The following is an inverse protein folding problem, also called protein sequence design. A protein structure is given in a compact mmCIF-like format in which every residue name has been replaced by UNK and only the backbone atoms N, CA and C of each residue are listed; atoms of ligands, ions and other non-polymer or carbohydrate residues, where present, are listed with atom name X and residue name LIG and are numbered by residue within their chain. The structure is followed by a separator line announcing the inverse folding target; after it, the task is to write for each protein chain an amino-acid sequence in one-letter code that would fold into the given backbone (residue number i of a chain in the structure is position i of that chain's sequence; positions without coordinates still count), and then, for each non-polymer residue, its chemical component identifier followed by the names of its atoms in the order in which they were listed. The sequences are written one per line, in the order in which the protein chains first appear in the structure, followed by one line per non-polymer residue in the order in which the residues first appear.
data_IF_307714611046
#
_entry.id   IF_307714611046
#
_cell.length_a   1.000
_cell.length_b   1.000
_cell.length_c   1.000
_cell.angle_alpha   90.00
_cell.angle_beta   90.00
_cell.angle_gamma   90.00
#
_symmetry.space_group_name_H-M   'P 1'
#
loop_
_entity.id
_entity.type
_entity.pdbx_description
1 polymer ?
#
# COMPACT_ATOMS: atom_id res chain seq x y z
N UNK A 1 6.51 17.60 18.88
CA UNK A 1 5.85 18.44 17.47
C UNK A 1 5.06 17.43 16.92
N UNK A 2 3.51 17.94 16.62
CA UNK A 2 2.73 17.01 16.21
C UNK A 2 2.95 18.03 14.44
N UNK A 3 3.32 16.99 13.63
CA UNK A 3 3.43 17.52 12.15
C UNK A 3 1.72 17.60 12.05
N UNK A 4 1.51 19.21 11.50
CA UNK A 4 0.09 19.86 11.14
C UNK A 4 -0.11 19.11 9.85
N UNK A 5 -0.13 18.35 9.25
CA UNK A 5 -0.90 18.01 8.04
C UNK A 5 -1.95 18.57 7.25
N UNK A 6 -1.88 19.37 5.95
CA UNK A 6 -2.59 19.95 5.23
C UNK A 6 -4.30 19.56 5.46
N UNK A 7 -4.67 20.11 5.69
CA UNK A 7 -6.33 19.93 5.94
C UNK A 7 -6.73 19.33 4.01
N UNK A 8 -6.24 19.86 3.56
CA UNK A 8 -6.89 19.96 1.62
C UNK A 8 -6.36 18.96 0.71
N UNK A 9 -5.70 17.88 1.52
CA UNK A 9 -5.79 16.58 0.66
C UNK A 9 -6.48 15.91 0.68
N UNK A 10 -8.12 16.35 0.32
CA UNK A 10 -9.08 15.37 -0.13
C UNK A 10 -9.40 14.43 -1.35
N UNK A 11 -8.70 13.41 -1.26
CA UNK A 11 -8.44 12.54 -2.29
C UNK A 11 -9.76 11.19 -2.49
N UNK A 12 -11.09 12.02 -2.67
CA UNK A 12 -12.30 11.29 -2.75
C UNK A 12 -12.79 11.42 -4.13
N UNK A 13 -12.62 9.96 -4.43
CA UNK A 13 -13.17 9.89 -5.95
C UNK A 13 -14.45 8.69 -5.53
N UNK A 14 -15.33 8.54 -4.47
CA UNK A 14 -15.67 7.26 -4.81
C UNK A 14 -16.60 6.87 -5.41
N UNK A 15 -16.37 7.13 -6.94
CA UNK A 15 -17.14 6.57 -7.99
C UNK A 15 -15.75 5.58 -8.19
N UNK A 16 -16.62 4.74 -8.50
CA UNK A 16 -15.36 3.50 -9.86
C UNK A 16 -15.54 4.04 -10.85
N UNK A 17 -14.30 3.68 -11.16
CA UNK A 17 -13.91 3.83 -12.65
C UNK A 17 -12.97 2.37 -13.14
N UNK A 18 -12.59 1.41 -12.31
CA UNK A 18 -12.18 0.39 -12.70
C UNK A 18 -13.42 -0.77 -13.17
N UNK A 19 -12.90 -1.69 -13.93
CA UNK A 19 -13.70 -2.79 -14.49
C UNK A 19 -14.85 -3.19 -14.24
N UNK A 20 -14.76 -3.65 -12.83
CA UNK A 20 -15.00 -4.36 -11.65
C UNK A 20 -15.24 -4.29 -9.76
N UNK A 21 -16.06 -3.98 -9.47
CA UNK A 21 -16.27 -3.82 -8.12
C UNK A 21 -16.52 -5.08 -7.07
N UNK A 22 -15.71 -5.65 -6.41
CA UNK A 22 -16.34 -6.92 -5.06
C UNK A 22 -16.43 -6.11 -3.70
N UNK A 23 -17.90 -6.15 -3.47
CA UNK A 23 -17.53 -6.14 -1.63
C UNK A 23 -16.80 -7.66 -0.99
N UNK A 24 -16.06 -7.37 -0.22
CA UNK A 24 -15.91 -8.47 1.10
C UNK A 24 -16.14 -8.27 2.25
N UNK A 25 -17.30 -7.17 2.27
CA UNK A 25 -17.95 -7.08 3.77
C UNK A 25 -19.47 -6.19 3.66
N UNK A 26 -19.97 -5.88 4.63
CA UNK A 26 -21.58 -4.88 5.16
C UNK A 26 -20.96 -3.85 4.48
N UNK A 27 -20.08 -3.47 5.29
CA UNK A 27 -19.19 -1.76 4.57
C UNK A 27 -19.53 -1.07 3.50
N UNK A 28 -19.99 0.17 3.09
CA UNK A 28 -19.39 0.61 1.95
C UNK A 28 -18.27 0.84 1.46
N UNK A 29 -17.10 0.64 2.31
CA UNK A 29 -15.83 0.78 2.02
C UNK A 29 -15.11 -0.40 2.22
N UNK A 30 -16.07 -1.62 2.35
CA UNK A 30 -15.46 -2.77 2.19
C UNK A 30 -15.49 -3.13 1.00
N UNK A 31 -14.54 -2.88 -0.14
CA UNK A 31 -14.76 -3.05 -1.40
C UNK A 31 -13.42 -3.34 -2.27
N UNK A 32 -13.09 -4.14 -2.73
CA UNK A 32 -11.92 -4.26 -4.17
C UNK A 32 -12.67 -3.72 -5.52
N UNK A 33 -11.90 -2.37 -6.30
CA UNK A 33 -11.59 -2.39 -7.19
C UNK A 33 -10.75 -3.03 -8.29
N UNK A 34 -11.46 -3.34 -9.21
CA UNK A 34 -10.45 -4.47 -10.50
C UNK A 34 -10.13 -3.51 -11.61
N UNK A 35 -8.88 -3.73 -11.84
CA UNK A 35 -7.88 -3.35 -12.81
C UNK A 35 -7.53 -4.39 -14.03
N UNK A 36 -7.32 -4.40 -15.23
CA UNK A 36 -7.02 -5.16 -16.06
C UNK A 36 -7.89 -6.90 -16.57
N UNK A 37 -8.21 -7.02 -17.65
CA UNK A 37 -9.27 -7.97 -17.97
C UNK A 37 -8.18 -9.26 -18.24
N UNK A 38 -7.24 -9.17 -18.62
CA UNK A 38 -6.23 -10.30 -18.93
C UNK A 38 -5.92 -11.61 -18.00
N UNK A 39 -6.64 -12.80 -18.32
CA UNK A 39 -6.30 -13.77 -16.99
C UNK A 39 -5.00 -14.50 -17.24
N UNK A 40 -3.87 -13.81 -17.81
CA UNK A 40 -2.62 -14.11 -17.79
C UNK A 40 -1.44 -13.45 -17.20
N UNK A 41 -2.00 -12.28 -16.72
CA UNK A 41 -0.91 -11.19 -16.23
C UNK A 41 -0.75 -11.98 -14.61
N UNK A 42 0.33 -11.58 -14.04
CA UNK A 42 0.69 -11.57 -12.39
C UNK A 42 -0.50 -10.76 -11.66
N UNK A 43 -1.01 -11.36 -10.62
CA UNK A 43 -2.12 -10.47 -9.81
C UNK A 43 -1.47 -9.61 -8.44
N UNK A 44 -1.87 -8.53 -8.32
CA UNK A 44 -1.55 -7.84 -7.45
C UNK A 44 -2.33 -7.26 -6.63
N UNK A 45 -2.02 -7.49 -5.55
CA UNK A 45 -2.95 -6.45 -4.50
C UNK A 45 -2.64 -5.16 -3.92
N UNK A 46 -2.83 -4.27 -4.30
CA UNK A 46 -2.62 -2.88 -3.83
C UNK A 46 -3.74 -2.39 -2.35
N UNK A 47 -3.05 -2.07 -1.20
CA UNK A 47 -3.39 -1.46 -0.26
C UNK A 47 -2.83 0.15 0.09
N UNK A 48 -3.57 0.87 -0.67
CA UNK A 48 -3.53 2.22 -0.38
C UNK A 48 -2.86 2.73 1.02
N UNK A 49 -2.22 3.51 1.16
CA UNK A 49 -1.92 4.68 2.35
C UNK A 49 -2.41 5.89 2.69
N UNK A 50 -2.50 6.95 2.92
CA UNK A 50 -3.53 7.68 3.33
C UNK A 50 -3.44 8.29 5.26
N UNK A 51 -2.16 7.61 5.58
CA UNK A 51 -2.42 7.51 7.16
C UNK A 51 -3.83 7.65 7.83
N UNK A 52 -4.63 6.54 7.39
CA UNK A 52 -6.04 6.04 7.62
C UNK A 52 -7.03 6.77 7.70
N UNK A 53 -6.96 8.44 7.32
CA UNK A 53 -8.11 9.78 7.07
C UNK A 53 -9.12 9.12 6.37
N UNK A 54 -10.29 9.63 7.27
CA UNK A 54 -11.41 9.29 6.28
C UNK A 54 -11.41 9.93 4.61
N UNK A 55 -10.67 11.24 4.73
CA UNK A 55 -10.27 12.34 3.33
C UNK A 55 -9.62 11.60 2.43
N UNK A 56 -8.97 10.03 2.48
CA UNK A 56 -8.17 9.28 1.64
C UNK A 56 -8.66 7.91 1.35
N UNK A 57 -8.91 7.80 0.57
CA UNK A 57 -9.72 6.62 -0.23
C UNK A 57 -8.78 5.99 -1.55
N UNK A 58 -9.30 5.13 -1.83
CA UNK A 58 -8.14 4.21 -2.59
C UNK A 58 -8.16 5.13 -4.00
N UNK A 59 -8.79 6.06 -4.57
CA UNK A 59 -8.83 6.82 -5.57
C UNK A 59 -7.12 7.68 -5.91
N UNK A 60 -6.47 7.37 -4.56
CA UNK A 60 -5.57 7.96 -4.46
C UNK A 60 -4.26 7.12 -5.27
N UNK A 61 -4.77 5.66 -4.80
CA UNK A 61 -3.52 4.55 -5.73
C UNK A 61 -4.15 4.56 -6.88
N UNK A 62 -5.28 5.10 -7.39
CA UNK A 62 -5.68 4.15 -8.73
C UNK A 62 -5.04 4.94 -10.12
N UNK A 63 -4.31 5.61 -9.69
CA UNK A 63 -3.63 6.05 -11.14
C UNK A 63 -2.76 5.15 -11.36
N UNK A 64 -2.06 4.37 -10.50
CA UNK A 64 -0.62 3.63 -10.13
C UNK A 64 -1.43 2.03 -10.83
N UNK A 65 -2.58 1.41 -10.05
CA UNK A 65 -3.33 0.67 -10.24
C UNK A 65 -3.80 0.62 -11.82
N UNK A 66 -4.02 1.75 -12.63
CA UNK A 66 -4.49 2.11 -14.10
C UNK A 66 -2.93 2.00 -15.09
N UNK A 67 -1.70 2.42 -14.48
CA UNK A 67 -0.60 2.33 -15.01
C UNK A 67 -0.02 0.71 -15.17
N UNK A 68 0.02 0.17 -14.07
CA UNK A 68 0.41 -1.44 -14.03
C UNK A 68 -0.62 -2.42 -14.70
N UNK A 69 -1.97 -1.76 -14.83
CA UNK A 69 -3.14 -2.79 -15.29
C UNK A 69 -2.44 -2.74 -17.22
N UNK A 70 -2.21 -0.96 -17.51
CA UNK A 70 -1.78 -1.48 -19.26
C UNK A 70 -0.19 -2.08 -19.04
N UNK A 71 0.24 -2.99 -18.34
CA UNK A 71 1.11 -3.43 -18.62
C UNK A 71 1.35 -5.11 -17.93
N UNK A 72 -0.02 -5.43 -18.62
CA UNK A 72 -0.13 -6.78 -17.90
C UNK A 72 -0.16 -7.49 -16.81
N UNK A 73 -0.29 -6.74 -15.76
CA UNK A 73 -1.01 -7.06 -14.49
C UNK A 73 -2.35 -6.70 -14.47
N UNK A 74 -2.89 -7.91 -13.20
CA UNK A 74 -4.16 -7.33 -12.94
C UNK A 74 -4.07 -7.52 -11.69
N UNK A 75 -4.83 -5.99 -11.21
CA UNK A 75 -5.09 -5.10 -10.36
C UNK A 75 -6.45 -5.89 -9.39
N UNK A 76 -5.68 -5.80 -8.12
CA UNK A 76 -6.91 -5.79 -7.07
C UNK A 76 -6.70 -4.30 -6.28
N UNK A 77 -7.33 -3.72 -6.38
CA UNK A 77 -7.37 -2.08 -4.87
C UNK A 77 -8.06 -2.20 -4.33
N UNK A 78 -7.65 -2.54 -3.13
CA UNK A 78 -8.12 -2.40 -1.97
C UNK A 78 -9.25 -1.24 -1.36
N UNK A 79 -9.92 -1.33 -0.44
CA UNK A 79 -10.68 -0.24 -0.07
C UNK A 79 -10.83 -1.16 1.62
N UNK A 80 -10.71 -0.25 2.49
CA UNK A 80 -10.99 -0.94 4.06
C UNK A 80 -11.67 0.47 4.78
N UNK A 81 -12.28 0.37 5.53
CA UNK A 81 -13.14 1.32 6.39
C UNK A 81 -11.80 2.28 7.26
N UNK A 82 -12.29 3.40 7.15
CA UNK A 82 -11.42 4.86 7.92
C UNK A 82 -11.94 5.57 8.90
N UNK A 83 -11.91 5.31 9.86
CA UNK A 83 -12.61 5.86 10.81
C UNK A 83 -11.99 6.25 12.08
N UNK A 84 -11.73 7.66 11.97
CA UNK A 84 -10.97 8.33 13.10
C UNK A 84 -10.57 8.01 14.46
N UNK A 85 -9.91 7.60 14.69
CA UNK A 85 -10.07 7.32 16.16
C UNK A 85 -10.08 5.47 16.68
N UNK A 86 -10.43 5.01 15.32
CA UNK A 86 -10.62 3.44 15.68
C UNK A 86 -9.92 2.62 14.30
N UNK A 87 -8.55 2.36 14.95
CA UNK A 87 -7.46 1.81 14.15
C UNK A 87 -7.71 0.40 14.08
N UNK A 88 -8.12 -0.61 14.83
CA UNK A 88 -9.02 -2.28 14.42
C UNK A 88 -9.97 -2.03 13.53
N UNK A 89 -10.61 -1.15 13.05
CA UNK A 89 -11.67 -0.90 11.96
C UNK A 89 -10.85 -1.14 10.37
N UNK A 90 -9.82 -0.77 10.55
CA UNK A 90 -9.01 -0.98 8.61
C UNK A 90 -8.42 -1.88 9.24
N UNK A 91 -7.88 -2.56 10.40
CA UNK A 91 -7.01 -3.91 10.76
C UNK A 91 -7.80 -5.19 10.83
N UNK A 92 -9.07 -4.85 10.94
CA UNK A 92 -10.04 -6.17 10.56
C UNK A 92 -10.24 -6.22 9.65
N UNK A 93 -10.52 -5.17 8.58
CA UNK A 93 -10.69 -5.13 7.09
C UNK A 93 -9.55 -5.66 6.17
N UNK A 94 -8.44 -5.37 6.51
CA UNK A 94 -7.00 -5.69 5.81
C UNK A 94 -6.64 -6.79 5.80
N UNK A 95 -6.74 -7.16 7.18
CA UNK A 95 -6.42 -8.65 7.41
C UNK A 95 -8.02 -9.76 7.43
N UNK A 96 -9.03 -9.15 6.71
CA UNK A 96 -10.12 -9.96 6.42
C UNK A 96 -10.35 -10.62 7.59
N UNK A 97 -10.84 -10.20 8.81
CA UNK A 97 -11.21 -11.51 9.86
C UNK A 97 -10.20 -11.14 11.42
N UNK A 98 -9.38 -10.27 11.74
CA UNK A 98 -8.46 -10.46 13.08
C UNK A 98 -9.55 -9.84 14.00
N UNK A 99 -9.39 -9.97 15.37
CA UNK A 99 -10.06 -9.13 16.65
C UNK A 99 -9.52 -7.94 16.72
N UNK A 100 -10.92 -6.80 17.54
CA UNK A 100 -10.22 -5.65 18.13
C UNK A 100 -9.28 -6.01 18.96
N UNK A 101 -8.36 -4.96 18.82
CA UNK A 101 -7.60 -5.08 20.35
C UNK A 101 -5.97 -4.87 19.66
N UNK A 102 -6.31 -5.22 18.43
CA UNK A 102 -4.61 -6.07 17.68
C UNK A 102 -3.55 -5.29 17.35
N UNK A 103 -4.26 -4.07 17.34
CA UNK A 103 -3.06 -2.92 16.93
C UNK A 103 -1.73 -3.16 17.75
N UNK A 104 -1.68 -2.99 18.98
CA UNK A 104 -0.21 -3.03 19.49
C UNK A 104 0.72 -4.26 18.88
N UNK A 105 -0.43 -5.67 18.80
CA UNK A 105 0.41 -7.11 18.10
C UNK A 105 0.49 -7.01 16.88
N UNK A 106 -0.31 -6.13 16.00
CA UNK A 106 0.22 -5.50 14.75
C UNK A 106 1.18 -4.97 14.40
N UNK A 107 1.80 -4.60 15.09
CA UNK A 107 2.91 -3.81 14.43
C UNK A 107 4.38 -4.39 13.53
N UNK A 108 4.33 -4.35 13.04
CA UNK A 108 4.97 -4.99 11.95
C UNK A 108 6.80 -5.16 12.52
N UNK A 109 6.73 -4.18 13.11
CA UNK A 109 8.26 -4.09 13.86
C UNK A 109 8.54 -5.27 14.74
N UNK A 110 7.60 -5.88 15.36
CA UNK A 110 7.44 -6.70 16.40
C UNK A 110 7.12 -8.10 15.84
N UNK A 111 6.46 -7.80 14.79
CA UNK A 111 5.85 -9.17 14.15
C UNK A 111 7.34 -10.01 13.74
N UNK A 112 7.61 -11.62 13.44
CA UNK A 112 8.47 -12.40 13.38
C UNK A 112 8.83 -12.45 11.78
N UNK A 113 9.53 -12.44 11.07
CA UNK A 113 10.51 -12.10 9.56
C UNK A 113 9.03 -12.85 9.16
N UNK A 114 8.13 -12.69 7.91
CA UNK A 114 7.65 -12.81 6.93
C UNK A 114 8.58 -13.87 6.47
N UNK A 115 8.10 -15.22 5.71
CA UNK A 115 8.36 -16.71 5.01
C UNK A 115 8.35 -15.88 3.71
N UNK A 116 7.61 -15.16 3.35
CA UNK A 116 7.74 -14.58 1.78
C UNK A 116 8.82 -13.33 1.49
N UNK A 117 8.99 -13.52 0.30
CA UNK A 117 9.63 -12.55 0.27
C UNK A 117 9.39 -11.48 -0.15
N UNK A 118 10.23 -10.44 0.95
CA UNK A 118 10.04 -8.90 1.15
C UNK A 118 10.64 -8.19 0.57
N UNK A 119 10.01 -6.85 -0.70
CA UNK A 119 10.85 -5.71 -1.27
C UNK A 119 10.96 -4.27 -0.85
N UNK A 120 11.29 -4.22 0.36
CA UNK A 120 11.17 -2.70 0.79
C UNK A 120 11.67 -1.47 -0.03
N UNK A 121 10.92 -0.35 -0.36
CA UNK A 121 11.27 0.62 -1.07
C UNK A 121 11.24 2.02 0.06
N UNK A 122 12.70 3.07 -0.35
CA UNK A 122 11.83 4.16 0.55
C UNK A 122 12.83 5.45 -0.45
N UNK A 123 12.02 6.44 -0.75
CA UNK A 123 12.97 7.49 -1.69
C UNK A 123 13.28 8.49 -0.79
N UNK A 124 14.31 9.23 -1.34
CA UNK A 124 15.41 9.59 -1.40
C UNK A 124 15.13 11.14 -0.06
N UNK A 125 13.92 11.68 -0.56
CA UNK A 125 13.82 13.12 -0.46
C UNK A 125 12.13 12.91 0.88
N UNK A 126 11.91 11.74 0.93
CA UNK A 126 10.62 11.82 1.75
C UNK A 126 10.79 12.04 3.13
N UNK A 127 9.75 12.93 3.51
CA UNK A 127 9.21 13.65 4.66
C UNK A 127 9.24 12.60 5.79
N UNK A 128 8.97 11.20 5.42
CA UNK A 128 8.87 10.37 6.60
C UNK A 128 10.33 9.38 6.34
N UNK A 129 10.95 9.81 7.68
CA UNK A 129 12.50 9.44 7.94
C UNK A 129 12.93 7.82 7.16
N UNK A 130 14.09 8.27 6.77
CA UNK A 130 14.97 6.80 6.47
C UNK A 130 15.06 5.85 6.85
N UNK A 131 15.05 6.37 8.53
CA UNK A 131 15.50 5.56 9.72
C UNK A 131 14.24 4.88 9.55
N UNK A 132 13.10 5.13 9.62
CA UNK A 132 11.74 3.94 9.83
C UNK A 132 12.01 2.25 8.89
N UNK A 133 12.56 2.69 7.71
CA UNK A 133 12.47 2.10 6.64
C UNK A 133 13.58 1.30 7.22
N UNK A 134 14.90 1.77 7.34
CA UNK A 134 16.25 1.27 7.73
C UNK A 134 16.11 0.04 9.02
N UNK A 135 15.28 0.41 10.10
CA UNK A 135 15.36 -0.48 11.03
C UNK A 135 14.72 -1.73 11.10
N UNK A 136 13.37 -1.41 10.12
CA UNK A 136 12.62 -2.57 10.11
C UNK A 136 13.46 -3.56 8.48
N UNK A 137 14.42 -3.00 8.12
CA UNK A 137 14.64 -3.82 7.19
C UNK A 137 16.11 -4.29 7.94
N UNK A 138 16.61 -4.14 8.64
CA UNK A 138 17.88 -4.79 9.56
C UNK A 138 16.74 -5.39 10.68
N UNK A 139 16.30 -5.43 11.59
CA UNK A 139 15.65 -6.01 12.33
C UNK A 139 15.00 -7.65 11.30
N UNK A 140 14.38 -7.13 10.20
CA UNK A 140 14.33 -8.31 9.88
C UNK A 140 15.09 -9.04 8.57
N UNK A 141 16.27 -8.44 8.13
CA UNK A 141 17.08 -9.69 7.93
C UNK A 141 17.98 -9.85 9.37
N UNK A 142 18.11 -9.37 10.23
CA UNK A 142 18.67 -10.51 11.57
C UNK A 142 18.04 -11.78 12.03
N UNK A 143 16.68 -11.44 11.49
CA UNK A 143 15.66 -12.68 12.13
C UNK A 143 15.56 -13.49 10.63
N UNK A 144 16.53 -13.37 9.68
CA UNK A 144 16.62 -14.33 8.68
C UNK A 144 15.60 -13.67 7.43
N UNK A 145 14.83 -12.29 7.51
CA UNK A 145 14.03 -12.69 6.49
C UNK A 145 14.57 -12.89 4.91
N UNK A 146 14.06 -13.33 4.06
CA UNK A 146 14.20 -12.96 2.33
C UNK A 146 13.95 -11.25 2.19
N UNK A 147 14.70 -10.56 2.64
CA UNK A 147 14.61 -9.21 2.05
C UNK A 147 15.49 -8.20 1.45
N UNK A 148 14.98 -7.06 0.66
CA UNK A 148 15.49 -6.30 -0.26
C UNK A 148 15.28 -5.05 -0.23
N UNK A 149 16.18 -4.19 -0.27
CA UNK A 149 16.09 -2.78 0.43
C UNK A 149 16.58 -2.23 -1.25
N UNK A 150 15.51 -1.23 -1.44
CA UNK A 150 15.37 -0.06 -2.39
C UNK A 150 15.66 1.28 -2.05
N UNK A 151 16.90 2.09 -1.86
CA UNK A 151 16.23 3.83 -2.67
C UNK A 151 15.87 4.21 -3.62
N UNK A 152 14.75 5.14 -3.80
CA UNK A 152 14.74 5.73 -4.73
C UNK A 152 15.61 7.09 -4.96
N UNK A 153 16.03 6.95 -5.94
CA UNK A 153 17.01 8.55 -5.98
C UNK A 153 16.19 9.75 -5.82
N UNK A 154 16.32 10.84 -5.38
CA UNK A 154 16.12 12.01 -5.98
C UNK A 154 14.53 12.25 -6.06
N UNK A 155 13.84 11.47 -5.34
CA UNK A 155 12.27 10.96 -5.29
C UNK A 155 11.80 11.26 -3.99
N UNK A 156 10.68 12.06 -3.75
CA UNK A 156 9.94 12.32 -2.77
C UNK A 156 8.87 11.10 -2.62
N UNK A 157 8.32 11.41 -1.24
CA UNK A 157 7.01 10.61 -1.09
C UNK A 157 6.19 10.04 -1.95
N UNK A 158 5.73 10.41 -2.65
CA UNK A 158 4.65 10.31 -3.60
C UNK A 158 5.12 9.46 -5.23
N UNK A 159 6.29 9.69 -5.33
CA UNK A 159 7.33 8.75 -6.53
C UNK A 159 7.19 7.69 -6.75
N UNK A 160 6.94 6.76 -5.76
CA UNK A 160 6.55 5.34 -5.58
C UNK A 160 5.14 5.00 -6.46
N UNK A 161 4.01 5.87 -6.04
CA UNK A 161 2.65 5.62 -6.38
C UNK A 161 2.06 6.90 -7.42
N UNK A 162 3.00 7.79 -8.17
CA UNK A 162 3.25 8.68 -9.41
C UNK A 162 3.24 7.54 -10.44
N UNK A 163 2.52 7.40 -11.12
CA UNK A 163 2.66 6.52 -12.33
C UNK A 163 3.88 7.54 -13.48
N UNK A 164 3.81 8.71 -13.18
CA UNK A 164 4.34 9.58 -14.17
C UNK A 164 5.92 9.99 -13.67
N UNK A 165 6.02 9.14 -11.97
CA UNK A 165 7.34 9.86 -11.92
C UNK A 165 9.01 8.18 -11.96
N UNK A 166 9.58 8.69 -11.75
CA UNK A 166 10.87 7.60 -12.19
C UNK A 166 10.49 6.44 -11.14
N UNK A 167 9.94 6.44 -9.90
CA UNK A 167 9.66 5.57 -9.03
C UNK A 167 8.80 4.09 -9.59
N UNK A 168 7.84 4.69 -10.88
CA UNK A 168 7.12 3.16 -11.79
C UNK A 168 8.23 2.43 -12.34
N UNK A 169 9.49 2.57 -12.43
CA UNK A 169 10.51 1.74 -13.29
C UNK A 169 10.92 1.44 -12.56
N UNK A 170 11.55 1.62 -11.62
CA UNK A 170 11.84 0.84 -10.02
C UNK A 170 10.98 -0.58 -9.33
N UNK A 171 9.79 0.37 -9.11
CA UNK A 171 8.83 -0.83 -8.92
C UNK A 171 8.81 -2.05 -9.79
N UNK A 172 8.74 -1.53 -11.02
CA UNK A 172 8.42 -3.04 -12.15
C UNK A 172 9.71 -3.35 -12.57
N UNK A 173 10.75 -3.36 -12.31
CA UNK A 173 12.33 -3.94 -11.98
C UNK A 173 12.16 -4.74 -10.69
N UNK A 174 11.68 -4.35 -9.64
CA UNK A 174 11.34 -5.26 -8.70
C UNK A 174 10.40 -6.12 -8.40
N UNK A 175 9.14 -5.78 -9.27
CA UNK A 175 7.93 -6.94 -9.95
C UNK A 175 8.64 -7.72 -10.95
N UNK A 176 9.71 -7.67 -11.61
CA UNK A 176 10.35 -8.60 -12.47
C UNK A 176 10.90 -9.47 -11.53
N UNK A 177 11.72 -9.50 -10.64
CA UNK A 177 12.48 -10.04 -9.57
C UNK A 177 11.83 -11.17 -8.47
N UNK A 178 10.42 -10.58 -8.96
CA UNK A 178 9.68 -11.64 -7.80
C UNK A 178 9.14 -13.07 -8.52
N UNK A 179 9.51 -13.90 -8.39
CA UNK A 179 9.20 -15.18 -8.99
C UNK A 179 7.11 -15.50 -8.51
#
# INVERSE_FOLDING_TARGET
MLMEYPQDHIVHKSEPIGERITHYGPDADQVIEFFGESNTGKQLLLIHGGYWRPTIDRAHLRPLAEALAQRNFRIALLEYRRVQGRPDDYLSDVFLGEEKGALERLDPIRLSAAKTNIHLMHSEHDFIPLEVAHRYYREKLAEGARIKFTLVPDADHFALVDPRSAGLGILLQALSEIE
#
